data_IF_076261076256
#
_entry.id   IF_076261076256
#
_cell.length_a   1.000
_cell.length_b   1.000
_cell.length_c   1.000
_cell.angle_alpha   90.00
_cell.angle_beta   90.00
_cell.angle_gamma   90.00
#
_symmetry.space_group_name_H-M   'P 1'
#
loop_
_entity.id
_entity.type
_entity.pdbx_description
1 polymer ?
#
# COMPACT_ATOMS: atom_id res chain seq x y z
N UNK A 1 -22.56 -3.74 -7.60
CA UNK A 1 -21.39 -2.48 -6.93
C UNK A 1 -20.04 -2.75 -8.17
N UNK A 2 -19.53 -2.34 -8.61
CA UNK A 2 -18.25 -2.47 -9.14
C UNK A 2 -16.80 -2.05 -8.24
N UNK A 3 -15.71 -3.11 -8.74
CA UNK A 3 -14.27 -3.12 -7.88
C UNK A 3 -14.18 -1.60 -7.30
N UNK A 4 -14.28 -0.96 -8.50
CA UNK A 4 -13.48 0.59 -7.84
C UNK A 4 -14.08 1.18 -6.78
N UNK A 5 -15.27 1.51 -6.79
CA UNK A 5 -16.28 1.79 -6.08
C UNK A 5 -16.14 1.26 -4.71
N UNK A 6 -16.06 -0.43 -4.98
CA UNK A 6 -16.23 -0.97 -3.61
C UNK A 6 -14.76 -0.89 -2.66
N UNK A 7 -13.80 -0.64 -3.48
CA UNK A 7 -12.40 -0.27 -2.75
C UNK A 7 -12.59 1.31 -2.36
N UNK A 8 -12.73 1.95 -2.98
CA UNK A 8 -13.10 3.61 -2.63
C UNK A 8 -13.71 3.59 -0.95
N UNK A 9 -14.97 2.74 -0.88
CA UNK A 9 -15.50 2.92 0.27
C UNK A 9 -15.06 2.32 1.25
N UNK A 10 -14.47 0.87 1.42
CA UNK A 10 -13.98 0.31 2.10
C UNK A 10 -12.54 0.46 2.43
N UNK A 11 -11.76 1.86 2.10
CA UNK A 11 -10.75 2.70 2.73
C UNK A 11 -10.95 4.12 3.31
N UNK A 12 -12.71 4.35 3.85
CA UNK A 12 -13.09 5.79 4.29
C UNK A 12 -12.37 6.03 5.09
N UNK A 13 -12.64 5.16 6.35
CA UNK A 13 -12.21 5.48 7.87
C UNK A 13 -10.52 4.65 7.75
N UNK A 14 -10.41 3.82 6.91
CA UNK A 14 -8.62 3.73 7.13
C UNK A 14 -7.79 3.95 5.57
N UNK A 15 -7.66 5.27 5.45
CA UNK A 15 -7.40 5.58 3.94
C UNK A 15 -5.91 5.32 3.50
N UNK A 16 -4.92 5.01 4.34
CA UNK A 16 -3.53 4.54 4.23
C UNK A 16 -3.64 3.37 3.35
N UNK A 17 -4.67 2.48 3.40
CA UNK A 17 -4.80 1.19 2.62
C UNK A 17 -3.76 -0.17 2.87
N UNK A 18 -3.40 0.14 4.00
CA UNK A 18 -2.49 -0.89 4.24
C UNK A 18 -2.47 -0.86 6.34
N UNK A 19 -2.39 -2.38 6.77
CA UNK A 19 -2.33 -2.58 7.95
C UNK A 19 -1.19 -1.39 8.93
N UNK A 20 -1.02 0.04 8.62
CA UNK A 20 0.18 0.61 9.99
C UNK A 20 -0.81 1.83 10.19
N UNK A 21 -0.22 1.73 11.66
CA UNK A 21 -0.57 3.34 12.10
C UNK A 21 -0.56 4.34 11.63
N UNK A 22 -0.91 5.56 12.37
CA UNK A 22 -0.53 6.66 11.60
C UNK A 22 0.81 7.30 12.33
N UNK A 23 0.99 6.45 13.83
CA UNK A 23 2.49 6.53 14.52
C UNK A 23 3.32 6.09 13.84
N UNK A 24 2.96 5.09 13.20
CA UNK A 24 4.16 3.80 12.64
C UNK A 24 3.67 4.23 11.12
N UNK A 25 3.69 5.12 10.39
CA UNK A 25 3.48 5.52 9.31
C UNK A 25 4.59 6.86 8.90
N UNK A 26 4.60 7.75 10.15
CA UNK A 26 5.25 8.78 10.63
C UNK A 26 6.21 8.40 10.51
N UNK A 27 6.67 7.21 11.16
CA UNK A 27 8.17 6.84 11.94
C UNK A 27 8.59 6.10 10.55
N UNK A 28 8.46 5.47 9.98
CA UNK A 28 8.55 4.93 8.46
C UNK A 28 9.12 5.85 7.52
N UNK A 29 8.58 7.04 7.66
CA UNK A 29 8.56 8.23 6.21
C UNK A 29 9.80 9.03 6.97
N UNK A 30 10.24 8.81 8.45
CA UNK A 30 11.14 9.67 9.27
C UNK A 30 12.59 8.82 9.02
N UNK A 31 11.95 7.93 8.38
CA UNK A 31 13.65 6.84 8.03
C UNK A 31 14.28 7.37 6.39
N UNK A 32 13.31 7.35 5.93
CA UNK A 32 13.75 8.01 4.66
C UNK A 32 14.72 9.22 4.20
N UNK A 33 15.11 9.95 5.46
CA UNK A 33 15.43 11.09 5.48
C UNK A 33 15.17 12.19 5.13
N UNK A 34 16.39 13.55 4.49
CA UNK A 34 15.76 14.56 3.51
C UNK A 34 15.22 14.01 2.49
N UNK A 35 14.70 13.90 2.10
CA UNK A 35 13.89 14.17 0.28
C UNK A 35 13.65 15.63 -0.40
N UNK A 36 13.62 15.63 -1.41
CA UNK A 36 12.98 16.76 -2.35
C UNK A 36 12.04 16.38 -3.10
N UNK A 37 12.28 15.30 -3.55
CA UNK A 37 11.24 14.37 -4.75
C UNK A 37 10.74 12.95 -4.73
N UNK A 38 9.81 12.99 -4.02
CA UNK A 38 9.24 11.62 -3.58
C UNK A 38 7.99 11.18 -5.17
N UNK A 39 8.29 9.54 -5.15
CA UNK A 39 7.27 8.82 -6.34
C UNK A 39 6.56 7.86 -5.60
N UNK A 40 5.55 7.74 -5.95
CA UNK A 40 4.50 6.38 -5.28
C UNK A 40 3.79 6.05 -6.04
N UNK A 41 4.23 4.55 -6.24
CA UNK A 41 3.96 3.82 -7.37
C UNK A 41 3.24 2.90 -6.86
N UNK A 42 1.67 3.06 -7.43
CA UNK A 42 0.47 2.74 -7.09
C UNK A 42 0.46 3.06 -6.05
N UNK A 43 0.10 4.48 -6.15
CA UNK A 43 -0.61 5.69 -4.87
C UNK A 43 -2.17 5.62 -4.33
N UNK A 44 -2.99 4.60 -5.46
CA UNK A 44 -4.06 4.52 -4.96
C UNK A 44 -4.89 6.23 -4.37
N UNK A 45 -5.22 6.41 -3.19
CA UNK A 45 -5.92 7.52 -2.76
C UNK A 45 -4.48 8.41 -2.37
N UNK A 46 -3.42 8.27 -2.58
CA UNK A 46 -2.41 9.42 -1.83
C UNK A 46 -1.87 9.33 -0.68
N UNK A 47 -2.80 8.81 -0.13
CA UNK A 47 -1.94 8.82 1.94
C UNK A 47 -0.63 8.77 1.87
N UNK A 48 -0.21 8.04 1.87
CA UNK A 48 1.42 7.51 1.75
C UNK A 48 2.26 8.52 1.25
N UNK A 49 1.71 9.84 0.19
CA UNK A 49 2.49 10.67 -0.59
C UNK A 49 2.16 11.68 0.25
N UNK A 50 0.97 11.90 0.82
CA UNK A 50 0.38 13.37 1.61
C UNK A 50 1.69 13.50 2.63
N UNK A 51 1.42 12.07 3.23
CA UNK A 51 2.17 12.03 4.68
C UNK A 51 3.53 12.05 4.30
N UNK A 52 4.44 11.79 3.40
CA UNK A 52 5.98 11.91 3.26
C UNK A 52 5.95 13.47 2.98
N UNK A 53 4.86 14.08 2.06
CA UNK A 53 5.04 15.63 1.27
C UNK A 53 4.76 16.45 2.95
N UNK A 54 4.16 16.03 3.69
CA UNK A 54 4.14 16.80 5.12
C UNK A 54 4.60 16.79 6.21
N UNK A 55 5.56 15.28 5.80
CA UNK A 55 6.83 15.27 6.42
C UNK A 55 7.85 16.14 6.16
N UNK A 56 8.19 16.51 4.73
CA UNK A 56 9.02 16.90 4.30
C UNK A 56 8.40 18.75 3.47
N UNK A 57 7.92 19.85 3.90
CA UNK A 57 7.59 20.43 3.73
C UNK A 57 7.80 21.39 2.14
N UNK A 58 9.51 21.00 1.85
CA UNK A 58 9.76 21.76 0.67
C UNK A 58 10.24 20.79 -0.65
N UNK A 59 8.98 19.36 -0.30
CA UNK A 59 9.48 18.49 -1.13
C UNK A 59 8.45 18.25 -1.67
N UNK A 60 8.54 17.70 -3.56
CA UNK A 60 7.42 17.29 -4.45
C UNK A 60 6.88 16.07 -4.43
N UNK A 61 5.78 15.81 -4.92
CA UNK A 61 5.36 14.22 -5.15
C UNK A 61 4.58 13.95 -6.26
N UNK A 62 5.28 12.72 -7.02
CA UNK A 62 4.14 11.96 -8.28
C UNK A 62 4.12 10.72 -7.46
N UNK A 63 2.20 10.80 -8.19
CA UNK A 63 1.48 9.50 -7.69
C UNK A 63 1.17 8.94 -9.20
N UNK A 64 2.16 7.65 -8.82
CA UNK A 64 1.40 6.73 -10.47
C UNK A 64 -0.10 6.02 -10.02
N UNK A 65 -0.98 5.60 -10.65
CA UNK A 65 -1.44 4.68 -10.22
C UNK A 65 -2.91 4.04 -11.37
N UNK A 66 -3.01 3.30 -12.06
CA UNK A 66 -4.29 2.45 -13.27
C UNK A 66 -5.66 3.17 -12.79
N UNK A 67 -5.70 3.00 -11.32
CA UNK A 67 -7.50 3.76 -11.35
C UNK A 67 -7.72 5.13 -11.25
N UNK A 68 -8.19 5.67 -12.47
CA UNK A 68 -8.91 7.07 -12.71
C UNK A 68 -9.56 7.29 -11.24
N UNK A 69 -10.52 6.59 -10.86
CA UNK A 69 -11.18 6.89 -9.53
C UNK A 69 -10.96 7.54 -8.54
N UNK A 70 -9.39 6.42 -8.20
CA UNK A 70 -8.57 6.58 -7.32
C UNK A 70 -7.95 8.18 -7.17
N UNK A 71 -7.28 8.53 -8.48
CA UNK A 71 -6.55 9.68 -8.97
C UNK A 71 -7.58 10.75 -8.75
N UNK A 72 -8.62 10.45 -9.05
CA UNK A 72 -9.46 12.12 -8.83
C UNK A 72 -9.77 11.92 -7.35
N UNK A 73 -10.14 10.91 -6.47
CA UNK A 73 -10.25 11.26 -5.04
C UNK A 73 -8.76 12.06 -4.35
N UNK A 74 -7.99 11.24 -5.01
CA UNK A 74 -6.29 11.91 -4.63
C UNK A 74 -6.27 13.42 -4.60
N UNK A 75 -6.55 14.23 -6.29
CA UNK A 75 -6.77 15.46 -6.83
C UNK A 75 -7.28 15.92 -5.33
N UNK A 76 -8.73 15.51 -4.98
CA UNK A 76 -9.83 16.32 -4.32
C UNK A 76 -9.05 16.41 -2.50
N UNK A 77 -8.41 15.44 -2.19
CA UNK A 77 -7.60 15.40 -0.86
C UNK A 77 -6.18 16.74 -1.07
N UNK A 78 -5.62 16.51 -1.88
CA UNK A 78 -4.89 17.09 -2.68
C UNK A 78 -5.31 18.77 -1.91
N UNK A 79 -6.15 18.94 -2.61
CA UNK A 79 -6.69 20.66 -2.47
C UNK A 79 -7.14 20.51 -1.04
N UNK A 80 -7.70 19.93 -0.69
CA UNK A 80 -7.90 19.81 1.01
C UNK A 80 -7.12 20.07 2.28
N UNK A 81 -5.81 19.33 1.77
CA UNK A 81 -4.43 19.41 2.45
C UNK A 81 -3.63 20.47 2.05
N UNK A 82 -4.12 21.37 0.61
CA UNK A 82 -3.32 22.67 0.65
C UNK A 82 -1.96 21.51 -0.40
N UNK A 83 -2.25 20.80 -0.70
CA UNK A 83 -1.20 20.23 -1.63
C UNK A 83 -0.58 19.58 -2.77
N UNK A 84 -1.99 21.09 -3.51
CA UNK A 84 -2.43 20.61 -5.21
C UNK A 84 -0.66 21.49 -6.04
N UNK A 85 -0.11 21.91 -5.28
CA UNK A 85 1.20 23.34 -5.86
C UNK A 85 2.60 21.82 -5.76
N UNK A 86 2.23 21.02 -5.19
CA UNK A 86 3.43 20.19 -4.77
C UNK A 86 3.48 18.33 -5.03
N UNK A 87 2.09 18.22 -5.81
CA UNK A 87 1.68 16.63 -6.02
C UNK A 87 1.18 16.65 -7.60
N UNK A 88 1.58 15.69 -8.18
CA UNK A 88 1.20 15.51 -9.44
C UNK A 88 0.54 14.02 -9.67
N UNK A 89 -1.10 13.52 -10.14
CA UNK A 89 -0.89 12.32 -10.51
C UNK A 89 -1.06 12.50 -11.68
N UNK A 90 -0.50 10.96 -12.21
CA UNK A 90 -0.42 10.13 -13.64
C UNK A 90 -1.70 9.05 -13.20
N UNK A 91 -1.98 8.95 -14.45
CA UNK A 91 -2.92 7.23 -14.78
C UNK A 91 -1.78 6.25 -15.73
N UNK A 92 -1.09 5.71 -15.12
CA UNK A 92 -0.18 4.78 -16.04
C UNK A 92 -0.04 3.77 -15.35
N UNK A 93 0.27 2.71 -15.88
CA UNK A 93 0.58 1.55 -15.25
C UNK A 93 2.27 1.86 -14.51
N UNK A 94 1.98 1.43 -13.75
CA UNK A 94 3.49 1.42 -12.51
C UNK A 94 4.86 0.82 -13.01
N UNK A 95 4.40 -0.62 -13.92
CA UNK A 95 5.47 -0.76 -14.19
C UNK A 95 6.14 -0.29 -15.49
N UNK A 96 5.59 0.18 -16.09
CA UNK A 96 5.99 1.09 -17.48
C UNK A 96 6.21 2.32 -16.75
N UNK A 97 6.04 3.13 -15.97
CA UNK A 97 6.59 4.73 -15.65
C UNK A 97 8.42 4.81 -15.96
N UNK A 98 8.55 6.26 -16.66
CA UNK A 98 10.41 6.49 -16.88
C UNK A 98 9.79 7.92 -16.33
N UNK A 99 8.73 8.38 -15.36
CA UNK A 99 9.26 10.24 -14.80
C UNK A 99 10.53 10.59 -14.03
N UNK A 100 11.23 10.09 -14.28
CA UNK A 100 12.79 10.02 -13.82
C UNK A 100 13.04 9.38 -12.59
N UNK A 101 14.37 10.65 -11.77
CA UNK A 101 14.41 10.09 -10.42
C UNK A 101 14.11 10.79 -9.29
N UNK A 102 13.90 10.06 -8.00
CA UNK A 102 13.57 10.56 -7.22
C UNK A 102 14.35 10.21 -5.65
N UNK A 103 14.04 10.79 -4.64
CA UNK A 103 14.68 10.51 -3.37
C UNK A 103 14.67 9.55 -2.47
N UNK A 104 12.83 9.79 -2.74
CA UNK A 104 12.26 8.31 -2.08
C UNK A 104 11.27 8.03 -3.21
N UNK A 105 11.70 6.90 -3.19
CA UNK A 105 10.44 5.95 -4.06
C UNK A 105 9.28 5.29 -2.81
N UNK A 106 8.25 5.09 -2.85
CA UNK A 106 7.19 4.72 -2.45
C UNK A 106 6.61 3.18 -3.06
N UNK A 107 6.28 1.69 -2.50
CA UNK A 107 5.58 1.33 -3.50
C UNK A 107 5.42 0.19 -1.99
N UNK A 108 4.00 0.06 -1.21
CA UNK A 108 2.94 -0.12 -0.38
C UNK A 108 2.01 -1.38 -0.83
N UNK A 109 1.60 -2.19 -0.97
CA UNK A 109 0.81 -3.10 -1.22
C UNK A 109 0.54 -2.94 -2.83
N UNK A 110 1.60 -2.52 -3.53
CA UNK A 110 1.27 -2.83 -5.16
C UNK A 110 2.23 -3.04 -6.02
N UNK A 111 2.99 -3.92 -5.17
CA UNK A 111 3.84 -5.35 -6.07
C UNK A 111 3.67 -5.67 -7.08
N UNK A 112 1.93 -6.42 -7.07
CA UNK A 112 1.54 -7.09 -7.91
C UNK A 112 2.01 -6.37 -9.36
N UNK A 113 1.70 -5.49 -9.26
CA UNK A 113 1.81 -4.38 -10.78
C UNK A 113 2.83 -4.88 -11.59
N UNK A 114 4.53 -5.20 -10.86
CA UNK A 114 5.46 -5.41 -11.36
C UNK A 114 5.73 -7.06 -11.10
N UNK A 115 4.68 -7.89 -10.81
CA UNK A 115 5.07 -8.99 -11.31
C UNK A 115 5.31 -10.24 -9.58
N UNK A 116 5.06 -9.11 -8.48
CA UNK A 116 5.81 -9.44 -7.26
C UNK A 116 7.05 -8.82 -7.14
N UNK A 117 7.48 -9.07 -5.64
CA UNK A 117 8.81 -8.31 -5.27
C UNK A 117 10.13 -8.11 -5.75
N UNK A 118 10.36 -9.26 -6.75
CA UNK A 118 11.61 -9.18 -7.36
C UNK A 118 11.33 -8.41 -8.71
N UNK A 119 10.34 -8.31 -9.23
CA UNK A 119 10.38 -7.49 -10.37
C UNK A 119 9.81 -5.78 -9.71
N UNK A 120 9.25 -5.95 -8.55
CA UNK A 120 9.30 -4.30 -8.55
C UNK A 120 10.48 -4.17 -7.76
N UNK A 121 11.34 -4.75 -6.72
CA UNK A 121 13.07 -4.13 -6.29
C UNK A 121 14.09 -4.06 -7.56
N UNK A 122 13.46 -4.45 -8.99
CA UNK A 122 14.28 -4.19 -9.86
C UNK A 122 14.11 -2.89 -10.79
N UNK A 123 12.69 -2.63 -10.82
CA UNK A 123 11.82 -1.72 -11.30
C UNK A 123 12.23 -0.29 -10.60
N UNK A 124 12.07 -0.21 -9.31
CA UNK A 124 11.84 1.06 -8.61
C UNK A 124 13.65 1.61 -8.48
N UNK A 125 14.93 0.49 -8.93
CA UNK A 125 15.85 0.91 -8.86
C UNK A 125 16.68 2.01 -9.88
N UNK A 126 15.69 1.82 -11.47
CA UNK A 126 15.35 2.78 -12.03
C UNK A 126 15.01 3.93 -11.78
N UNK A 127 14.15 4.30 -10.27
CA UNK A 127 13.87 6.18 -10.61
C UNK A 127 14.44 6.22 -9.03
N UNK A 128 15.37 5.98 -8.75
CA UNK A 128 16.40 6.31 -7.67
C UNK A 128 17.50 7.31 -8.30
N UNK A 129 17.95 8.41 -7.66
CA UNK A 129 18.71 9.24 -7.46
C UNK A 129 19.70 9.01 -6.28
N UNK A 130 21.08 9.07 -6.90
CA UNK A 130 21.99 8.40 -6.20
C UNK A 130 21.74 8.94 -4.59
N UNK A 131 21.95 7.84 -3.91
CA UNK A 131 21.45 7.67 -2.17
C UNK A 131 20.40 7.89 -1.90
N UNK A 132 19.43 7.95 -2.83
CA UNK A 132 17.50 7.67 -2.40
C UNK A 132 17.17 6.43 -1.93
N UNK A 133 16.30 6.45 -1.27
CA UNK A 133 15.38 5.11 -0.72
C UNK A 133 14.36 4.40 -0.77
N UNK A 134 14.11 3.06 -1.03
CA UNK A 134 12.74 3.06 -1.27
C UNK A 134 12.14 2.26 0.28
N UNK A 135 10.64 2.71 0.18
CA UNK A 135 9.30 2.21 1.04
C UNK A 135 9.02 1.24 0.41
N UNK A 136 8.87 0.12 0.99
CA UNK A 136 8.32 -0.71 0.45
C UNK A 136 7.73 -1.72 1.04
N UNK A 137 6.23 -1.69 1.18
CA UNK A 137 5.55 -2.85 1.76
C UNK A 137 4.77 -4.06 1.09
N UNK A 138 4.56 -5.20 1.77
CA UNK A 138 4.74 -6.37 1.14
C UNK A 138 3.99 -7.51 2.43
N UNK A 139 3.31 -7.95 1.85
CA UNK A 139 2.79 -9.28 2.48
C UNK A 139 3.63 -10.70 2.80
N UNK A 140 3.48 -11.29 3.54
CA UNK A 140 4.21 -12.52 4.43
C UNK A 140 3.87 -13.42 5.06
N UNK A 141 3.98 -14.28 4.90
CA UNK A 141 3.05 -15.47 5.97
C UNK A 141 4.21 -15.93 7.01
N UNK A 142 3.40 -15.70 8.59
CA UNK A 142 3.63 -15.71 9.51
C UNK A 142 3.65 -16.79 10.09
N UNK A 143 4.49 -17.70 9.70
CA UNK A 143 4.47 -19.37 9.35
C UNK A 143 3.92 -20.21 8.49
N UNK A 144 3.90 -21.48 8.84
CA UNK A 144 3.25 -21.91 7.57
C UNK A 144 1.50 -21.90 7.27
N UNK A 145 1.10 -21.12 6.34
CA UNK A 145 -0.34 -21.12 5.87
C UNK A 145 -1.03 -22.36 5.56
N UNK A 146 -2.15 -22.15 6.83
CA UNK A 146 -3.51 -23.02 6.46
C UNK A 146 -3.73 -22.83 5.20
N UNK A 147 -4.12 -24.23 4.34
CA UNK A 147 -5.21 -24.27 3.28
C UNK A 147 -6.24 -23.13 2.97
N UNK A 148 -6.80 -22.93 4.34
CA UNK A 148 -8.20 -21.95 4.57
C UNK A 148 -7.23 -20.54 4.32
N UNK A 149 -6.40 -19.92 4.73
CA UNK A 149 -5.66 -18.99 4.88
C UNK A 149 -5.13 -18.71 3.20
N UNK A 150 -4.58 -19.40 2.30
CA UNK A 150 -4.18 -19.64 0.80
C UNK A 150 -5.31 -19.50 0.23
N UNK A 151 -6.07 -20.14 0.46
CA UNK A 151 -8.03 -19.78 -0.19
C UNK A 151 -8.38 -18.52 -0.27
N UNK A 152 -8.45 -17.98 1.20
CA UNK A 152 -8.58 -16.88 1.09
C UNK A 152 -8.39 -15.52 0.53
N UNK A 153 -7.14 -15.66 0.32
CA UNK A 153 -6.47 -14.90 -0.69
C UNK A 153 -6.04 -14.97 -1.63
N UNK A 154 -6.58 -16.29 -2.41
CA UNK A 154 -5.82 -16.99 -3.69
C UNK A 154 -5.08 -17.15 -3.97
N UNK A 155 -3.86 -16.87 -2.40
CA UNK A 155 -2.50 -17.34 -3.28
C UNK A 155 -2.24 -18.43 -3.55
N UNK A 156 -1.01 -18.99 -4.31
CA UNK A 156 -0.59 -20.15 -4.67
C UNK A 156 0.58 -20.44 -3.82
N UNK A 157 1.07 -21.79 -3.47
CA UNK A 157 2.02 -22.23 -2.41
C UNK A 157 3.49 -21.59 -3.17
N UNK A 158 4.00 -20.94 -2.42
CA UNK A 158 5.32 -20.11 -2.65
C UNK A 158 4.98 -18.72 -3.28
N UNK A 159 3.85 -18.08 -3.22
CA UNK A 159 3.87 -17.27 -3.84
C UNK A 159 4.18 -16.10 -2.43
N UNK A 160 4.18 -15.87 -1.70
CA UNK A 160 4.53 -14.92 -0.76
C UNK A 160 5.62 -16.13 0.34
N UNK A 161 7.08 -15.55 0.38
CA UNK A 161 7.45 -15.79 1.67
C UNK A 161 7.34 -15.71 2.84
N UNK A 162 8.34 -16.35 3.82
CA UNK A 162 7.93 -15.91 5.17
C UNK A 162 8.89 -14.50 5.41
N UNK A 163 8.86 -13.69 6.78
CA UNK A 163 9.50 -12.71 6.54
C UNK A 163 11.06 -12.82 6.36
N UNK A 164 11.54 -13.61 6.86
CA UNK A 164 12.84 -14.09 6.48
C UNK A 164 13.40 -14.11 4.96
N UNK A 165 12.52 -15.00 4.05
CA UNK A 165 12.64 -15.13 2.92
C UNK A 165 12.84 -13.44 2.39
N UNK A 166 11.62 -12.98 2.33
CA UNK A 166 11.66 -11.66 1.92
C UNK A 166 12.73 -11.09 2.00
N UNK A 167 12.84 -10.62 3.38
CA UNK A 167 14.67 -9.75 3.64
C UNK A 167 15.36 -10.63 3.09
N UNK A 168 15.54 -11.74 2.84
CA UNK A 168 16.76 -12.29 1.61
C UNK A 168 16.75 -11.89 0.57
N UNK A 169 15.25 -12.17 -0.16
CA UNK A 169 15.32 -11.81 -1.38
C UNK A 169 15.51 -10.24 -1.77
N UNK A 170 15.61 -9.74 -0.98
CA UNK A 170 15.59 -8.06 -1.02
C UNK A 170 16.81 -7.90 -0.93
N UNK A 171 17.87 -8.59 0.06
CA UNK A 171 19.32 -8.50 -0.11
C UNK A 171 20.04 -9.43 -1.39
N UNK A 172 19.37 -10.30 -1.82
CA UNK A 172 20.05 -11.07 -2.94
C UNK A 172 19.93 -10.71 -4.36
N UNK A 173 18.69 -9.04 -4.46
CA UNK A 173 18.53 -8.09 -4.92
C UNK A 173 19.67 -6.97 -5.16
N UNK A 174 20.55 -6.83 -4.05
CA UNK A 174 21.01 -5.40 -4.04
C UNK A 174 20.72 -4.61 -3.14
N UNK A 175 19.53 -5.10 -2.26
CA UNK A 175 19.14 -3.91 -1.26
C UNK A 175 19.44 -4.55 0.23
N UNK A 176 19.57 -3.43 0.85
CA UNK A 176 19.74 -3.56 2.49
C UNK A 176 18.68 -2.80 3.32
N UNK A 177 18.07 -3.65 3.89
CA UNK A 177 17.38 -2.83 4.99
C UNK A 177 17.97 -1.62 5.92
N UNK A 178 17.79 -0.62 5.80
CA UNK A 178 17.99 0.02 7.03
C UNK A 178 17.01 0.15 8.19
N UNK A 179 15.91 -0.08 7.87
CA UNK A 179 14.55 -0.07 9.49
C UNK A 179 13.52 -0.82 8.28
N UNK A 180 12.80 -1.54 9.56
CA UNK A 180 11.47 -2.24 8.89
C UNK A 180 10.52 -2.18 9.89
N UNK A 181 9.00 -1.94 9.88
CA UNK A 181 7.85 -2.24 10.50
C UNK A 181 7.65 -3.15 10.32
N UNK A 182 6.88 -4.27 11.30
CA UNK A 182 5.97 -5.53 10.68
C UNK A 182 4.99 -5.01 11.73
N UNK A 183 3.56 -4.93 10.99
CA UNK A 183 2.45 -4.64 11.30
C UNK A 183 1.54 -5.62 12.63
N UNK A 184 1.49 -5.18 13.68
CA UNK A 184 1.09 -5.64 14.85
C UNK A 184 -0.75 -6.29 14.70
N UNK A 185 -0.97 -7.31 15.18
CA UNK A 185 -2.11 -7.73 14.90
C UNK A 185 -3.07 -6.83 15.44
N UNK A 186 -2.96 -5.41 16.08
CA UNK A 186 -3.97 -4.42 16.58
C UNK A 186 -4.43 -3.61 15.19
N UNK A 187 -2.65 -3.44 14.67
CA UNK A 187 -3.14 -3.22 13.62
C UNK A 187 -3.72 -3.63 11.72
N UNK A 188 -3.45 -4.93 12.31
CA UNK A 188 -4.04 -5.53 11.36
C UNK A 188 -5.80 -5.50 11.65
N UNK A 189 -5.89 -5.73 12.54
CA UNK A 189 -7.32 -5.91 13.14
C UNK A 189 -8.23 -4.53 13.09
N UNK A 190 -7.62 -3.16 12.81
CA UNK A 190 -8.18 -2.09 13.01
C UNK A 190 -8.05 -1.87 11.46
N UNK A 191 -7.32 -2.39 10.64
CA UNK A 191 -7.50 -1.90 9.26
C UNK A 191 -8.53 -2.88 8.60
N UNK A 192 -8.78 -4.10 9.04
CA UNK A 192 -9.73 -5.12 9.06
C UNK A 192 -10.94 -4.96 9.27
N UNK A 193 -11.69 -4.36 10.40
CA UNK A 193 -12.40 -3.87 10.75
C UNK A 193 -13.21 -2.53 9.61
N UNK A 194 -11.82 -1.35 9.62
CA UNK A 194 -12.00 -0.12 9.12
C UNK A 194 -12.89 -0.62 7.40
N UNK A 195 -11.75 -1.54 7.37
CA UNK A 195 -12.22 -2.05 5.57
C UNK A 195 -14.09 -2.25 5.50
N UNK A 196 -14.38 -3.15 6.43
CA UNK A 196 -15.08 -4.06 6.31
C UNK A 196 -16.52 -3.53 6.89
N UNK A 197 -16.02 -2.52 8.15
CA UNK A 197 -16.81 -1.45 8.65
C UNK A 197 -17.76 -0.39 8.10
N UNK A 198 -16.25 0.46 7.20
CA UNK A 198 -17.13 1.19 6.19
C UNK A 198 -17.85 0.80 4.91
N UNK A 199 -17.77 -0.14 4.14
CA UNK A 199 -18.76 -1.06 3.56
C UNK A 199 -19.97 -0.63 4.35
N UNK A 200 -19.85 -1.84 5.33
CA UNK A 200 -21.13 -2.09 5.75
C UNK A 200 -21.75 -0.58 6.55
N UNK A 201 -20.99 0.52 6.74
CA UNK A 201 -21.81 1.52 7.25
C UNK A 201 -22.59 2.19 5.90
N UNK A 202 -21.50 2.48 4.82
CA UNK A 202 -22.33 2.85 3.46
C UNK A 202 -23.52 1.97 3.02
N UNK A 203 -23.38 0.77 3.22
CA UNK A 203 -24.70 0.28 2.64
C UNK A 203 -25.86 0.58 3.48
N UNK A 204 -25.83 0.38 5.14
CA UNK A 204 -26.69 0.79 5.74
C UNK A 204 -27.33 2.45 5.62
N UNK A 205 -26.41 3.50 5.30
CA UNK A 205 -26.98 4.96 5.01
C UNK A 205 -27.27 5.51 3.85
N UNK A 206 -26.54 5.11 3.10
CA UNK A 206 -26.35 5.75 1.39
C UNK A 206 -26.29 5.19 0.31
N UNK A 207 -26.42 3.78 0.65
CA UNK A 207 -26.72 2.59 -0.86
C UNK A 207 -27.76 3.06 -1.21
N UNK A 208 -28.21 2.77 -2.88
CA UNK A 208 -29.46 2.17 -2.61
C UNK A 208 -29.09 0.71 -3.27
N UNK A 209 -30.89 0.06 -3.46
CA UNK A 209 -31.06 -1.28 -2.84
C UNK A 209 -30.54 -1.81 -3.17
N UNK A 210 -29.89 -2.15 -4.98
CA UNK A 210 -28.67 -2.68 -5.83
C UNK A 210 -27.56 -3.03 -4.78
N UNK A 211 -27.11 -1.80 -4.79
CA UNK A 211 -25.82 -1.39 -3.94
C UNK A 211 -25.40 -1.95 -2.67
N UNK A 212 -26.66 -1.69 -1.98
CA UNK A 212 -26.92 -2.13 -0.17
C UNK A 212 -26.26 -3.58 -0.47
N UNK A 213 -27.23 -4.70 -1.09
CA UNK A 213 -27.13 -5.85 -0.86
C UNK A 213 -25.38 -6.58 -1.43
N UNK A 214 -25.47 -5.30 -2.93
CA UNK A 214 -23.52 -6.00 -3.03
C UNK A 214 -22.70 -5.69 -1.90
N UNK A 215 -22.64 -4.20 -1.24
CA UNK A 215 -21.44 -4.15 -0.13
C UNK A 215 -21.78 -4.88 1.10
N UNK A 216 -23.19 -5.60 1.59
CA UNK A 216 -22.90 -6.09 2.29
C UNK A 216 -22.46 -7.69 2.17
N UNK A 217 -22.71 -8.13 1.13
CA UNK A 217 -22.30 -8.97 0.93
C UNK A 217 -20.98 -9.49 0.65
N UNK A 218 -20.13 -8.16 -0.27
CA UNK A 218 -18.69 -8.17 -0.15
C UNK A 218 -17.91 -8.00 1.37
N UNK A 219 -18.14 -7.14 2.25
CA UNK A 219 -18.34 -6.69 3.21
C UNK A 219 -17.90 -8.20 4.41
N UNK A 220 -19.31 -8.98 4.09
CA UNK A 220 -19.23 -10.22 4.78
C UNK A 220 -18.24 -11.24 4.17
N UNK A 221 -18.43 -11.71 2.94
CA UNK A 221 -17.32 -12.42 2.50
C UNK A 221 -16.13 -12.20 2.96
N UNK A 222 -15.57 -10.92 2.49
CA UNK A 222 -14.03 -10.24 3.23
C UNK A 222 -13.80 -10.68 4.87
N UNK A 223 -14.51 -10.07 5.82
CA UNK A 223 -14.90 -10.48 6.79
C UNK A 223 -14.70 -12.13 7.40
N UNK A 224 -15.53 -13.21 6.47
CA UNK A 224 -15.42 -14.22 6.74
C UNK A 224 -13.90 -14.92 6.19
N UNK A 225 -13.33 -14.32 5.20
CA UNK A 225 -12.04 -14.56 4.60
C UNK A 225 -10.83 -14.51 5.81
N UNK A 226 -11.42 -12.99 5.88
CA UNK A 226 -10.17 -12.37 7.57
C UNK A 226 -10.18 -13.39 8.57
N UNK A 227 -11.16 -13.14 9.34
CA UNK A 227 -11.15 -13.97 10.92
C UNK A 227 -11.18 -15.71 10.72
N UNK A 228 -11.73 -16.42 9.39
CA UNK A 228 -11.37 -17.74 9.46
C UNK A 228 -10.67 -17.94 8.48
N UNK A 229 -9.73 -17.21 8.14
CA UNK A 229 -9.00 -17.80 7.06
C UNK A 229 -7.74 -17.37 7.59
N UNK A 230 -7.14 -15.87 7.33
CA UNK A 230 -5.62 -15.72 7.11
C UNK A 230 -5.45 -14.37 8.54
N UNK A 231 -6.23 -14.09 9.14
CA UNK A 231 -5.88 -13.62 10.63
C UNK A 231 -4.63 -14.11 11.70
N UNK A 232 -4.30 -13.67 11.66
CA UNK A 232 -2.80 -14.30 12.37
C UNK A 232 -2.22 -15.23 11.76
N UNK A 233 -1.96 -15.56 10.49
CA UNK A 233 -1.20 -15.73 9.40
C UNK A 233 -0.59 -14.75 8.88
N UNK A 234 -1.51 -14.02 8.05
CA UNK A 234 -0.87 -12.85 7.11
C UNK A 234 -0.52 -12.00 7.70
N UNK A 235 1.15 -11.53 7.33
CA UNK A 235 1.96 -10.63 8.33
C UNK A 235 1.86 -9.57 6.91
N UNK A 236 2.05 -8.08 7.54
CA UNK A 236 2.77 -7.19 6.63
C UNK A 236 3.74 -6.13 6.65
N UNK A 237 4.61 -6.45 6.24
CA UNK A 237 6.26 -5.81 6.48
C UNK A 237 6.35 -4.53 5.46
N UNK A 238 6.67 -3.41 6.16
CA UNK A 238 7.07 -2.17 5.64
C UNK A 238 8.21 -1.84 5.63
N UNK A 239 9.07 -1.88 4.67
CA UNK A 239 10.71 -2.17 5.08
C UNK A 239 11.57 -0.20 4.12
N UNK A 240 12.35 -0.35 4.70
CA UNK A 240 13.12 1.60 4.36
C UNK A 240 14.26 0.72 3.80
N UNK A 241 14.58 1.02 2.02
CA UNK A 241 15.60 -0.11 1.64
C UNK A 241 16.72 0.85 0.91
N UNK A 242 18.04 0.81 1.08
CA UNK A 242 19.12 1.43 0.52
C UNK A 242 19.53 0.14 -0.56
N UNK A 243 19.98 0.92 -1.62
CA UNK A 243 20.22 0.46 -2.45
C UNK A 243 21.98 0.16 -2.37
N UNK A 244 22.46 -1.12 -2.50
CA UNK A 244 24.01 -1.65 -2.54
C UNK A 244 24.79 -1.62 -3.63
N UNK A 245 24.11 -0.86 -4.86
CA UNK A 245 24.89 -1.31 -5.91
C UNK A 245 25.08 0.30 -6.81
#
# INVERSE_FOLDING_TARGET
>A
MDRALASAIAHRWHPVAAPVSDANLHRLLSRLGPVERVLDLGCGFGEWLFAALEAAPGADGVGVDTSRPALDEARRRADQRGLTDRVTFEEAEAASYDGGTFDAVLCVGATHAFGGLAGTLDAVRGHLSPGGRVLLGEGFWDGDPSPQAMSALGAAPGELPDLSGLVEAARAAGWEPGYGHISSAEEWDDYEWSWTGSLTAWALSEAGETDRSSALSIACTHREEWLAGYRGQLGFVTLVLHDTR
#
